data_IF_514473865302
#
_entry.id   IF_514473865302
#
_cell.length_a   1.000
_cell.length_b   1.000
_cell.length_c   1.000
_cell.angle_alpha   90.00
_cell.angle_beta   90.00
_cell.angle_gamma   90.00
#
_symmetry.space_group_name_H-M   'P 1'
#
loop_
_entity.id
_entity.type
_entity.pdbx_description
1 polymer ?
#
# COMPACT_ATOMS: atom_id res chain seq x y z
N UNK A 1 12.76 -10.84 3.74
CA UNK A 1 12.31 -9.18 3.44
C UNK A 1 12.60 -9.02 1.96
N UNK A 2 11.68 -8.41 1.13
CA UNK A 2 12.10 -8.32 -0.21
C UNK A 2 12.88 -7.19 -0.82
N UNK A 3 13.53 -7.79 -1.35
CA UNK A 3 15.06 -7.29 -1.70
C UNK A 3 14.42 -5.69 -2.44
N UNK A 4 13.64 -5.85 -3.49
CA UNK A 4 13.34 -4.58 -4.45
C UNK A 4 13.41 -3.99 -3.69
N UNK A 5 12.04 -3.44 -2.25
CA UNK A 5 11.43 -2.87 -1.59
C UNK A 5 12.68 -1.67 -0.75
N UNK A 6 13.27 -2.84 0.07
CA UNK A 6 14.88 -1.88 0.27
C UNK A 6 15.59 -1.14 -0.87
N UNK A 7 15.09 -1.44 -1.99
CA UNK A 7 16.65 -1.03 -3.01
C UNK A 7 15.76 0.25 -3.42
N UNK A 8 14.46 0.48 -2.88
CA UNK A 8 13.53 1.71 -3.64
C UNK A 8 13.11 1.78 -5.05
N UNK A 9 12.95 0.24 -5.53
CA UNK A 9 12.91 -0.29 -7.14
C UNK A 9 11.06 -0.26 -7.13
N UNK A 10 10.26 0.81 -6.57
CA UNK A 10 8.96 0.50 -6.88
C UNK A 10 8.26 0.20 -7.99
N UNK A 11 9.09 0.98 -9.11
CA UNK A 11 8.66 0.60 -10.44
C UNK A 11 8.60 -0.68 -11.12
N UNK A 12 8.98 -1.73 -10.36
CA UNK A 12 9.67 -2.78 -10.65
C UNK A 12 8.23 -3.70 -9.99
N UNK A 13 8.01 -3.33 -8.84
CA UNK A 13 7.34 -4.24 -8.28
C UNK A 13 5.82 -3.65 -8.32
N UNK A 14 5.32 -2.56 -9.13
CA UNK A 14 3.93 -2.18 -9.53
C UNK A 14 4.28 -2.83 -10.82
N UNK A 15 2.39 -3.06 -11.24
CA UNK A 15 2.14 -3.54 -12.78
C UNK A 15 2.03 -2.49 -13.44
N UNK A 16 2.99 -2.16 -14.82
CA UNK A 16 2.81 -1.57 -15.37
C UNK A 16 1.51 -0.76 -16.32
N UNK A 17 -0.23 -1.92 -15.80
CA UNK A 17 -1.03 -1.47 -16.53
C UNK A 17 -1.59 -0.20 -15.09
N UNK A 18 -0.49 -0.29 -14.01
CA UNK A 18 -1.10 0.57 -13.06
C UNK A 18 -1.12 2.09 -13.54
N UNK A 19 -1.57 3.00 -14.20
CA UNK A 19 -1.54 4.35 -14.37
C UNK A 19 -1.75 5.12 -12.55
N UNK A 20 -1.08 6.36 -12.94
CA UNK A 20 -1.71 7.71 -11.72
C UNK A 20 -1.56 6.67 -10.48
N UNK A 21 -0.63 5.85 -10.14
CA UNK A 21 -0.43 5.42 -8.88
C UNK A 21 0.22 6.29 -8.12
N UNK A 22 -0.20 6.33 -6.97
CA UNK A 22 0.15 7.48 -5.60
C UNK A 22 1.42 6.79 -4.45
N UNK A 23 2.47 6.92 -4.93
CA UNK A 23 3.92 6.08 -4.84
C UNK A 23 3.57 5.84 -3.31
N UNK A 24 3.03 6.63 -2.51
CA UNK A 24 2.81 6.46 -0.81
C UNK A 24 1.64 5.25 -0.22
N UNK A 25 0.57 5.43 -1.38
CA UNK A 25 -0.06 4.41 -1.32
C UNK A 25 0.73 2.78 -1.47
N UNK A 26 1.28 3.00 -2.56
CA UNK A 26 1.80 2.03 -2.82
C UNK A 26 2.83 1.33 -1.58
N UNK A 27 3.89 2.14 -1.14
CA UNK A 27 4.40 1.83 -0.10
C UNK A 27 3.99 1.32 1.30
N UNK A 28 2.79 2.12 1.26
CA UNK A 28 1.74 1.40 2.17
C UNK A 28 1.44 0.05 1.93
N UNK A 29 0.60 -0.26 1.19
CA UNK A 29 0.27 -1.30 0.92
C UNK A 29 1.05 -2.83 0.66
N UNK A 30 2.67 -2.19 0.38
CA UNK A 30 3.41 -3.34 0.51
C UNK A 30 4.54 -3.38 1.87
N UNK A 31 3.58 -2.27 2.59
CA UNK A 31 4.63 -2.83 4.28
C UNK A 31 3.37 -3.76 4.89
N UNK A 32 2.24 -3.45 4.42
CA UNK A 32 1.20 -4.34 4.95
C UNK A 32 1.22 -6.24 4.17
N UNK A 33 1.68 -5.62 2.93
CA UNK A 33 2.13 -7.11 2.57
C UNK A 33 3.31 -7.82 2.80
N UNK A 34 3.98 -7.01 3.13
CA UNK A 34 5.40 -7.39 3.96
C UNK A 34 5.28 -8.31 5.52
N UNK A 35 4.35 -7.25 6.10
CA UNK A 35 3.96 -8.22 7.28
C UNK A 35 2.81 -9.74 7.39
N UNK A 36 2.31 -9.66 5.89
CA UNK A 36 0.73 -10.34 5.92
C UNK A 36 1.55 -11.74 5.63
N UNK A 37 2.79 -11.21 5.33
CA UNK A 37 3.54 -12.69 4.03
C UNK A 37 5.31 -12.65 4.93
N UNK A 38 5.27 -12.68 6.23
CA UNK A 38 5.82 -13.01 7.17
C UNK A 38 6.05 -14.63 7.16
N UNK A 39 7.06 -15.02 7.53
CA UNK A 39 7.88 -16.50 7.35
C UNK A 39 7.24 -17.01 8.55
N UNK A 40 7.58 -16.20 9.47
CA UNK A 40 6.60 -17.00 10.75
C UNK A 40 5.26 -16.66 10.65
N UNK A 41 4.99 -17.63 10.95
CA UNK A 41 3.00 -17.35 10.74
C UNK A 41 2.96 -16.37 11.83
N UNK A 42 3.32 -16.39 13.36
CA UNK A 42 3.20 -16.25 14.61
C UNK A 42 3.32 -14.22 14.85
N UNK A 43 4.07 -14.19 12.94
CA UNK A 43 4.27 -12.61 13.29
C UNK A 43 3.55 -11.89 12.30
N UNK A 44 2.60 -12.50 11.59
CA UNK A 44 1.59 -12.31 10.61
C UNK A 44 0.58 -11.73 11.59
N UNK A 45 -0.02 -10.44 10.66
CA UNK A 45 -1.26 -9.80 11.85
C UNK A 45 -2.12 -10.58 11.25
N UNK A 46 -3.06 -10.14 12.21
CA UNK A 46 -4.93 -10.57 12.35
C UNK A 46 -5.54 -9.88 11.16
N UNK A 47 -6.10 -10.35 10.57
CA UNK A 47 -6.81 -9.53 9.49
C UNK A 47 -7.45 -7.85 9.65
N UNK A 48 -8.52 -8.21 11.14
CA UNK A 48 -8.74 -6.72 11.82
C UNK A 48 -7.14 -5.91 11.75
N UNK A 49 -6.69 -6.40 12.27
CA UNK A 49 -5.02 -5.12 11.87
C UNK A 49 -4.54 -4.95 10.80
N UNK A 50 -5.08 -5.93 10.06
CA UNK A 50 -4.63 -5.55 8.25
C UNK A 50 -5.71 -4.24 8.25
N UNK A 51 -7.08 -4.79 8.15
CA UNK A 51 -8.13 -3.45 7.96
C UNK A 51 -7.94 -2.33 8.44
N UNK A 52 -7.72 -2.75 9.68
CA UNK A 52 -7.13 -1.25 10.38
C UNK A 52 -6.08 -0.05 9.75
N UNK A 53 -4.79 -1.09 9.73
CA UNK A 53 -3.40 -0.27 8.68
C UNK A 53 -3.98 -0.15 7.10
N UNK A 54 -4.95 -0.75 6.42
CA UNK A 54 -5.31 -0.34 4.95
C UNK A 54 -6.57 1.21 5.07
N UNK A 55 -7.17 1.31 6.66
CA UNK A 55 -8.10 2.24 6.24
C UNK A 55 -7.04 3.46 6.70
N UNK A 56 -6.25 3.38 7.64
CA UNK A 56 -5.29 4.50 8.10
C UNK A 56 -3.85 4.53 7.43
N UNK A 57 -3.69 3.46 6.65
CA UNK A 57 -2.29 3.76 5.62
C UNK A 57 -2.94 4.44 4.25
N UNK A 58 -4.28 4.06 3.77
CA UNK A 58 -4.54 4.49 2.38
C UNK A 58 -5.92 4.92 2.18
N UNK A 59 -6.61 5.39 3.26
CA UNK A 59 -8.19 5.73 3.61
C UNK A 59 -7.85 7.23 4.30
N UNK A 60 -6.79 7.69 4.15
CA UNK A 60 -6.44 9.06 5.27
C UNK A 60 -8.09 9.90 5.39
N UNK A 61 -8.51 10.05 6.45
CA UNK A 61 -9.80 10.76 6.50
C UNK A 61 -9.32 12.17 6.23
N UNK A 62 -9.18 12.84 4.44
CA UNK A 62 -9.70 14.23 4.29
C UNK A 62 -10.90 13.87 3.69
N UNK A 63 -12.00 14.06 4.53
CA UNK A 63 -13.75 14.49 3.99
C UNK A 63 -13.35 15.96 3.39
N UNK A 64 -14.18 16.13 2.25
CA UNK A 64 -14.04 16.99 1.74
C UNK A 64 -12.40 17.70 1.24
N UNK A 65 -12.22 17.49 -0.21
CA UNK A 65 -12.54 18.24 -1.45
C UNK A 65 -12.17 17.91 -2.68
N UNK A 66 -11.72 16.13 -2.50
CA UNK A 66 -10.87 16.05 -3.80
C UNK A 66 -11.47 14.78 -4.31
N UNK A 67 -12.57 14.58 -4.36
CA UNK A 67 -13.35 13.66 -5.22
C UNK A 67 -13.25 13.85 -6.70
N UNK A 68 -13.52 15.28 -7.05
CA UNK A 68 -13.12 15.83 -7.59
C UNK A 68 -12.04 16.51 -8.45
N UNK A 69 -10.94 15.81 -8.86
CA UNK A 69 -9.99 16.26 -9.61
C UNK A 69 -9.47 14.50 -9.92
N UNK A 70 -9.75 13.48 -10.02
CA UNK A 70 -8.64 12.68 -10.96
C UNK A 70 -9.30 13.03 -12.61
N UNK A 71 -9.91 13.37 -13.08
CA UNK A 71 -10.42 13.40 -14.34
C UNK A 71 -9.43 13.64 -15.34
N UNK A 72 -8.02 13.00 -14.85
CA UNK A 72 -7.41 13.64 -16.33
C UNK A 72 -6.09 12.18 -15.83
N UNK A 73 -7.00 11.16 -15.92
CA UNK A 73 -6.04 9.57 -16.18
C UNK A 73 -7.78 9.06 -16.89
#
# INVERSE_FOLDING_TARGET
>A
MNTLMRENRLEEIVDKACTCIIPETVVAVLEIAVKCTEANPDDRPSMNVVLQMLEEGIMSPCPSEFYETHSDC
#
